data_IF_600053860247
#
_entry.id   IF_600053860247
#
_cell.length_a   1.000
_cell.length_b   1.000
_cell.length_c   1.000
_cell.angle_alpha   90.00
_cell.angle_beta   90.00
_cell.angle_gamma   90.00
#
_symmetry.space_group_name_H-M   'P 1'
#
loop_
_entity.id
_entity.type
_entity.pdbx_description
1 polymer ?
#
# COMPACT_ATOMS: atom_id res chain seq x y z
N UNK A 1 -14.24 11.08 8.29
CA UNK A 1 -13.82 10.04 9.47
C UNK A 1 -14.79 9.31 8.81
N UNK A 2 -14.04 7.74 8.78
CA UNK A 2 -14.80 6.39 8.24
C UNK A 2 -13.99 5.57 8.83
N UNK A 3 -15.05 4.31 9.86
CA UNK A 3 -14.57 3.40 10.71
C UNK A 3 -14.95 2.11 9.65
N UNK A 4 -13.59 1.03 9.80
CA UNK A 4 -13.61 -0.42 8.78
C UNK A 4 -13.52 -1.14 9.80
N UNK A 5 -14.17 -1.98 9.97
CA UNK A 5 -13.91 -3.55 10.47
C UNK A 5 -13.42 -4.69 9.59
N UNK A 6 -12.10 -5.35 10.14
CA UNK A 6 -11.89 -6.44 9.65
C UNK A 6 -10.99 -7.31 10.36
N UNK A 7 -11.49 -8.84 10.59
CA UNK A 7 -10.90 -10.05 11.95
C UNK A 7 -11.46 -9.12 12.62
N UNK A 8 -12.29 -8.38 13.65
CA UNK A 8 -12.46 -7.99 14.90
C UNK A 8 -11.73 -6.69 15.78
N UNK A 9 -10.95 -6.36 14.53
CA UNK A 9 -9.94 -5.19 14.42
C UNK A 9 -10.86 -3.62 13.58
N UNK A 10 -10.45 -3.19 14.03
CA UNK A 10 -11.10 -1.70 13.76
C UNK A 10 -9.93 -0.64 13.36
N UNK A 11 -10.12 0.61 11.67
CA UNK A 11 -9.34 0.81 11.17
C UNK A 11 -10.02 1.97 11.04
N UNK A 12 -9.32 3.48 11.15
CA UNK A 12 -10.11 4.47 11.00
C UNK A 12 -9.35 5.12 9.30
N UNK A 13 -10.19 6.13 8.47
CA UNK A 13 -9.99 6.10 7.62
C UNK A 13 -10.10 7.63 7.26
N UNK A 14 -9.24 8.81 7.60
CA UNK A 14 -10.02 10.15 7.68
C UNK A 14 -9.17 10.85 6.11
N UNK A 15 -10.06 12.09 5.94
CA UNK A 15 -9.65 12.52 4.78
C UNK A 15 -9.52 14.17 5.08
N UNK A 16 -8.79 14.98 4.79
CA UNK A 16 -9.01 16.39 4.79
C UNK A 16 -7.92 17.34 4.25
N UNK A 17 -8.07 18.75 4.02
CA UNK A 17 -6.61 19.80 3.85
C UNK A 17 -6.16 19.50 5.02
N UNK A 18 -4.20 19.30 4.59
CA UNK A 18 -3.77 19.57 5.33
C UNK A 18 -2.65 21.01 5.02
N UNK A 19 -3.21 21.97 6.24
CA UNK A 19 -2.65 23.31 6.11
C UNK A 19 -1.02 23.41 5.68
N UNK A 20 -0.45 22.30 7.11
CA UNK A 20 0.90 22.52 7.72
C UNK A 20 1.78 21.82 6.04
N UNK A 21 0.99 20.70 5.37
CA UNK A 21 1.66 20.10 4.13
C UNK A 21 1.09 20.85 2.71
N UNK A 22 0.10 21.53 2.87
CA UNK A 22 -0.49 22.34 1.66
C UNK A 22 -0.78 21.36 1.05
N UNK A 23 -1.62 20.33 1.29
CA UNK A 23 -2.15 19.21 0.63
C UNK A 23 -3.46 18.34 1.47
N UNK A 24 -4.08 18.06 0.12
CA UNK A 24 -4.66 16.85 0.29
C UNK A 24 -4.37 15.17 1.22
N UNK A 25 -4.88 15.35 2.78
CA UNK A 25 -4.24 14.21 3.27
C UNK A 25 -5.59 13.04 3.12
N UNK A 26 -4.85 12.08 3.11
CA UNK A 26 -5.64 10.46 3.11
C UNK A 26 -5.01 9.60 4.14
N UNK A 27 -5.80 9.26 5.18
CA UNK A 27 -4.85 8.81 6.31
C UNK A 27 -5.46 7.26 7.11
N UNK A 28 -5.02 6.56 6.84
CA UNK A 28 -5.33 4.96 7.74
C UNK A 28 -4.55 4.59 8.89
N UNK A 29 -5.58 4.47 10.09
CA UNK A 29 -4.60 4.37 11.29
C UNK A 29 -5.45 2.89 12.16
N UNK A 30 -4.58 2.21 12.51
CA UNK A 30 -5.23 0.72 13.21
C UNK A 30 -5.36 1.43 14.63
N UNK A 31 -7.32 1.37 14.99
CA UNK A 31 -7.46 1.93 16.15
C UNK A 31 -8.03 0.95 17.14
N UNK A 32 -7.63 0.11 17.18
CA UNK A 32 -7.88 -1.11 18.03
C UNK A 32 -6.97 -2.08 18.16
N UNK A 33 -6.62 -2.90 18.71
CA UNK A 33 -5.23 -4.10 18.80
C UNK A 33 -3.87 -3.61 20.05
N UNK A 34 -2.93 -3.84 20.22
CA UNK A 34 -2.35 -3.49 20.75
C UNK A 34 -1.69 -1.91 20.35
N UNK A 35 -0.85 -1.09 20.91
CA UNK A 35 -0.57 0.03 20.90
C UNK A 35 0.37 -0.05 19.79
N UNK A 36 0.52 0.92 18.85
CA UNK A 36 1.81 1.00 17.44
C UNK A 36 2.07 0.07 17.03
N UNK A 37 0.68 -1.44 17.00
CA UNK A 37 0.81 -2.38 15.88
C UNK A 37 0.12 -1.88 15.16
N UNK A 38 -1.46 -1.44 14.88
CA UNK A 38 -2.05 -0.72 14.21
C UNK A 38 -1.10 -0.01 12.94
N UNK A 39 -1.72 -0.18 11.51
CA UNK A 39 -1.02 0.55 10.56
C UNK A 39 -1.03 1.78 10.77
N UNK A 40 0.22 2.90 9.87
CA UNK A 40 0.24 4.34 9.79
C UNK A 40 0.44 4.23 8.44
N UNK A 41 -0.43 4.94 7.35
CA UNK A 41 -0.08 5.16 6.24
C UNK A 41 -1.25 6.28 5.60
N UNK A 42 -0.46 7.21 5.27
CA UNK A 42 -0.41 8.48 4.87
C UNK A 42 -0.53 8.94 3.23
N UNK A 43 -1.83 8.81 2.55
CA UNK A 43 -1.21 9.55 1.11
C UNK A 43 -1.53 11.13 0.90
N UNK A 44 -0.57 11.86 0.99
CA UNK A 44 -0.53 13.30 0.38
C UNK A 44 -0.40 13.66 -1.24
N UNK A 45 -1.59 14.83 -1.32
CA UNK A 45 -1.59 14.55 -2.76
C UNK A 45 -1.69 16.43 -2.95
N UNK A 46 -0.62 17.19 -3.18
CA UNK A 46 -0.42 18.32 -2.63
C UNK A 46 -0.93 18.70 -3.74
N UNK A 47 -1.39 20.33 -3.42
CA UNK A 47 -2.06 21.10 -4.05
C UNK A 47 -1.57 22.03 -4.88
N UNK A 48 -1.94 22.54 -6.43
CA UNK A 48 -2.06 22.37 -7.29
C UNK A 48 -2.81 24.12 -7.69
N UNK A 49 -3.92 24.61 -6.82
CA UNK A 49 -4.58 25.66 -7.38
C UNK A 49 -3.95 26.87 -7.20
N UNK A 50 -4.22 27.75 -8.26
CA UNK A 50 -3.97 28.94 -8.39
C UNK A 50 -5.23 30.52 -7.44
N UNK A 51 -4.67 30.73 -6.87
CA UNK A 51 -5.16 32.16 -6.64
C UNK A 51 -6.76 31.53 -5.73
N UNK A 52 -6.68 31.38 -4.63
CA UNK A 52 -7.53 31.12 -3.79
C UNK A 52 -8.76 30.46 -4.06
N UNK A 53 -8.80 29.66 -5.37
CA UNK A 53 -9.42 28.73 -6.00
C UNK A 53 -9.84 27.47 -5.19
N UNK A 54 -10.35 26.49 -5.71
CA UNK A 54 -11.05 25.12 -4.79
C UNK A 54 -9.89 24.36 -5.46
N UNK A 55 -9.52 23.63 -4.12
CA UNK A 55 -8.51 22.28 -4.43
C UNK A 55 -8.62 21.66 -5.76
N UNK A 56 -7.06 21.82 -6.45
CA UNK A 56 -6.39 21.70 -7.75
C UNK A 56 -5.30 20.69 -7.34
N UNK A 57 -5.55 18.61 -7.74
CA UNK A 57 -4.55 18.15 -7.16
C UNK A 57 -2.94 17.81 -8.06
N UNK A 58 -2.14 18.04 -7.70
CA UNK A 58 -0.91 17.83 -8.61
C UNK A 58 -1.03 16.63 -9.10
N UNK A 59 -0.52 16.27 -10.07
CA UNK A 59 -0.24 15.16 -10.72
C UNK A 59 0.30 14.06 -9.44
N UNK A 60 -0.08 12.46 -10.30
CA UNK A 60 0.33 11.27 -9.47
C UNK A 60 1.78 11.36 -8.82
N UNK A 61 3.03 11.84 -9.76
CA UNK A 61 4.33 11.89 -9.68
C UNK A 61 4.29 12.69 -8.80
N UNK A 62 3.65 13.62 -8.35
CA UNK A 62 4.02 14.38 -6.55
C UNK A 62 3.41 14.21 -5.45
N UNK A 63 2.49 12.94 -5.60
CA UNK A 63 1.87 12.10 -4.56
C UNK A 63 2.28 11.61 -3.93
N UNK A 64 2.87 11.62 -2.25
CA UNK A 64 3.65 11.05 -1.11
C UNK A 64 2.69 9.80 -0.82
N UNK A 65 3.06 8.71 -0.41
CA UNK A 65 2.64 8.12 0.83
C UNK A 65 3.66 7.94 1.59
N UNK A 66 3.34 8.42 2.94
CA UNK A 66 4.11 8.06 3.96
C UNK A 66 3.86 7.14 4.75
N UNK A 67 4.64 5.91 5.10
CA UNK A 67 4.16 4.56 5.67
C UNK A 67 5.01 4.59 7.02
N UNK A 68 4.51 4.02 8.12
CA UNK A 68 5.34 3.97 9.54
C UNK A 68 5.51 2.08 9.53
N UNK A 69 6.02 1.55 10.75
CA UNK A 69 5.75 0.72 10.94
C UNK A 69 4.92 -0.03 11.11
N UNK A 70 4.01 -1.13 11.34
CA UNK A 70 3.00 -1.62 11.70
C UNK A 70 2.46 -2.89 10.55
N UNK A 71 1.44 -3.50 10.70
CA UNK A 71 0.84 -4.15 9.84
C UNK A 71 -0.78 -4.03 9.32
N UNK A 72 -0.61 -4.03 8.18
CA UNK A 72 -2.39 -3.89 7.32
C UNK A 72 -3.14 -5.27 6.67
N UNK A 73 -4.23 -5.88 7.51
CA UNK A 73 -5.00 -6.52 6.21
C UNK A 73 -4.74 -5.79 4.80
N UNK A 74 -4.21 -7.07 4.01
CA UNK A 74 -4.27 -6.95 2.18
C UNK A 74 -5.59 -6.26 1.78
N UNK A 75 -6.91 -6.80 2.44
CA UNK A 75 -8.38 -5.87 2.25
C UNK A 75 -8.22 -4.50 2.44
N UNK A 76 -7.28 -4.46 3.37
CA UNK A 76 -8.17 -2.94 3.92
C UNK A 76 -7.48 -2.01 3.47
N UNK A 77 -5.99 -2.12 3.07
CA UNK A 77 -5.17 -1.57 2.19
C UNK A 77 -5.97 -1.41 0.86
N UNK A 78 -6.58 -2.26 0.30
CA UNK A 78 -7.08 -2.31 -1.25
C UNK A 78 -7.89 -1.75 -1.38
N UNK A 79 -8.82 -1.44 -0.44
CA UNK A 79 -10.49 -1.02 0.08
C UNK A 79 -9.64 0.79 0.59
N UNK A 80 -8.72 1.09 0.76
CA UNK A 80 -8.15 2.28 0.98
C UNK A 80 -7.21 3.17 -0.06
N UNK A 81 -6.53 2.71 -1.43
CA UNK A 81 -6.39 3.04 -2.11
C UNK A 81 -7.59 3.04 -3.01
N UNK A 82 -8.39 1.96 -3.30
CA UNK A 82 -9.54 2.22 -3.91
C UNK A 82 -10.82 3.37 -3.58
N UNK A 83 -10.55 3.83 -2.35
CA UNK A 83 -11.21 4.99 -1.89
C UNK A 83 -10.16 6.22 -2.86
N UNK A 84 -8.74 6.23 -2.49
CA UNK A 84 -8.48 7.62 -2.95
C UNK A 84 -8.29 7.22 -4.40
N UNK A 85 -8.14 6.23 -5.57
CA UNK A 85 -8.33 6.28 -6.95
C UNK A 85 -9.91 6.54 -7.00
N UNK A 86 -10.76 6.44 -6.41
CA UNK A 86 -12.07 6.87 -6.54
C UNK A 86 -12.77 8.05 -5.94
N UNK A 87 -11.34 9.18 -5.37
CA UNK A 87 -12.21 10.30 -5.53
C UNK A 87 -11.81 11.27 -6.13
N UNK A 88 -11.19 10.89 -7.80
CA UNK A 88 -10.97 11.80 -8.15
C UNK A 88 -9.71 13.09 -8.12
N UNK A 89 -9.19 12.76 -6.98
CA UNK A 89 -7.80 13.44 -6.58
C UNK A 89 -6.41 12.88 -7.18
N UNK A 90 -6.36 11.38 -7.56
CA UNK A 90 -5.20 11.29 -8.55
C UNK A 90 -5.64 11.58 -9.92
N UNK A 91 -4.51 12.34 -10.50
CA UNK A 91 -4.62 13.09 -11.91
C UNK A 91 -3.05 11.98 -12.43
N UNK A 92 -3.18 12.41 -13.43
CA UNK A 92 -2.19 11.21 -14.17
C UNK A 92 -2.03 12.42 -15.89
N UNK A 93 -1.10 12.38 -16.25
CA UNK A 93 -0.52 13.71 -16.84
C UNK A 93 -0.81 12.65 -18.42
N UNK A 94 -1.18 13.29 -19.69
CA UNK A 94 -1.96 13.50 -20.93
C UNK A 94 -0.14 12.10 -21.12
N UNK A 95 -0.54 11.15 -21.78
CA UNK A 95 0.72 10.50 -22.39
C UNK A 95 1.40 9.60 -20.90
N UNK A 96 0.82 9.92 -19.56
CA UNK A 96 1.56 8.99 -18.39
C UNK A 96 1.41 7.49 -18.61
N UNK A 97 1.68 6.58 -19.61
CA UNK A 97 2.14 5.34 -18.95
C UNK A 97 4.26 6.02 -18.14
N UNK A 98 3.66 6.25 -16.87
CA UNK A 98 4.62 6.26 -15.75
C UNK A 98 5.45 4.97 -16.31
N UNK A 99 7.04 5.82 -17.15
CA UNK A 99 8.01 4.92 -16.94
C UNK A 99 8.49 4.20 -15.71
N UNK A 100 7.30 3.09 -15.25
CA UNK A 100 7.87 2.11 -14.51
C UNK A 100 8.51 1.09 -15.44
N UNK A 101 9.39 0.25 -15.98
CA UNK A 101 10.08 -0.43 -16.81
C UNK A 101 9.57 -1.77 -16.76
N UNK A 102 9.09 -2.13 -17.71
CA UNK A 102 8.49 -3.33 -17.90
C UNK A 102 9.38 -4.89 -17.46
N UNK A 103 8.59 -5.52 -16.76
CA UNK A 103 9.37 -6.44 -16.14
C UNK A 103 10.38 -7.55 -16.75
N UNK A 104 11.67 -7.84 -15.63
CA UNK A 104 11.61 -8.70 -16.66
C UNK A 104 12.37 -9.75 -15.38
N UNK A 105 12.19 -10.73 -15.28
CA UNK A 105 12.52 -11.93 -14.41
C UNK A 105 12.86 -11.71 -13.33
N UNK A 106 12.88 -12.21 -12.25
CA UNK A 106 14.05 -12.40 -10.79
C UNK A 106 14.25 -11.37 -10.29
N UNK A 107 13.74 -10.34 -10.45
CA UNK A 107 14.10 -9.09 -9.48
C UNK A 107 13.98 -7.71 -10.43
N UNK A 108 12.32 -7.43 -10.46
CA UNK A 108 11.99 -6.79 -11.32
C UNK A 108 12.41 -5.06 -10.41
N UNK A 109 13.30 -4.61 -10.94
CA UNK A 109 14.16 -2.97 -10.99
C UNK A 109 13.61 -2.53 -11.45
N UNK A 110 12.83 -1.38 -11.42
CA UNK A 110 12.23 -0.35 -12.09
C UNK A 110 12.97 0.85 -11.52
N UNK A 111 12.84 2.72 -12.06
CA UNK A 111 13.55 3.61 -11.72
C UNK A 111 12.30 4.54 -11.71
N UNK A 112 12.09 5.47 -10.93
CA UNK A 112 11.49 6.29 -10.56
C UNK A 112 12.20 7.72 -10.21
N UNK A 113 12.38 8.76 -11.41
CA UNK A 113 13.17 9.30 -11.30
C UNK A 113 14.64 9.47 -10.92
N UNK A 114 15.20 9.48 -9.70
CA UNK A 114 16.22 9.45 -9.66
C UNK A 114 16.68 8.26 -8.19
N UNK A 115 15.63 7.62 -8.16
CA UNK A 115 15.65 6.29 -7.45
C UNK A 115 15.45 4.99 -7.76
N UNK A 116 16.28 3.85 -7.35
CA UNK A 116 16.30 2.69 -7.85
C UNK A 116 15.30 1.78 -6.97
N UNK A 117 14.12 0.73 -7.51
CA UNK A 117 13.32 0.36 -6.76
C UNK A 117 13.44 -1.22 -7.36
N UNK A 118 13.37 -2.00 -5.76
CA UNK A 118 13.43 -3.72 -6.66
C UNK A 118 11.84 -4.10 -5.77
N UNK A 119 11.23 -5.20 -6.54
CA UNK A 119 10.74 -6.40 -5.82
C UNK A 119 11.24 -7.52 -5.80
N UNK A 120 11.44 -8.19 -4.59
CA UNK A 120 12.04 -9.51 -4.35
C UNK A 120 10.58 -10.23 -4.03
N UNK A 121 10.83 -11.35 -4.62
CA UNK A 121 9.80 -12.52 -4.09
C UNK A 121 10.36 -13.75 -3.92
N UNK A 122 9.95 -13.78 -2.35
CA UNK A 122 10.86 -15.48 -1.64
C UNK A 122 9.48 -16.08 -0.39
N UNK A 123 10.02 -17.26 -0.33
CA UNK A 123 9.47 -18.06 0.61
C UNK A 123 10.28 -17.91 2.36
N UNK A 124 9.48 -17.79 3.10
CA UNK A 124 9.70 -17.72 4.48
C UNK A 124 10.85 -18.53 4.41
N UNK A 125 11.90 -19.06 5.83
CA UNK A 125 12.78 -19.73 5.88
C UNK A 125 12.39 -21.16 7.16
N UNK A 126 11.58 -20.62 7.32
CA UNK A 126 10.45 -21.27 7.83
C UNK A 126 8.89 -22.19 7.02
N UNK A 127 8.96 -21.81 5.90
CA UNK A 127 8.53 -22.20 4.28
C UNK A 127 6.76 -21.96 4.97
N UNK A 128 6.36 -21.06 6.16
CA UNK A 128 5.09 -20.31 6.32
C UNK A 128 4.30 -19.43 5.41
N UNK A 129 5.45 -18.51 4.50
CA UNK A 129 4.40 -17.90 3.54
C UNK A 129 5.54 -17.60 2.27
N UNK A 130 4.58 -17.28 1.34
CA UNK A 130 5.00 -16.33 0.32
C UNK A 130 5.12 -14.83 0.23
N UNK A 131 6.45 -14.53 0.15
CA UNK A 131 6.57 -12.85 0.51
C UNK A 131 6.96 -12.17 -1.02
N UNK A 132 6.55 -10.88 -1.04
CA UNK A 132 6.83 -9.97 -2.15
C UNK A 132 7.52 -8.96 -1.28
N UNK A 133 8.44 -8.22 -1.44
CA UNK A 133 9.24 -7.33 -0.80
C UNK A 133 9.27 -5.97 -1.41
N UNK A 134 8.98 -4.86 -1.41
CA UNK A 134 9.55 -3.57 -2.31
C UNK A 134 10.91 -3.20 -1.45
N UNK A 135 11.81 -2.86 -2.03
CA UNK A 135 13.28 -1.93 -1.26
C UNK A 135 13.55 -1.31 -1.98
N UNK A 136 14.10 -0.01 -1.74
CA UNK A 136 15.34 0.92 -2.66
C UNK A 136 16.61 0.33 -2.63
N UNK A 137 17.02 0.32 -4.09
CA UNK A 137 18.46 -0.34 -4.06
C UNK A 137 19.31 0.78 -3.75
N UNK A 138 20.40 0.46 -3.50
CA UNK A 138 21.69 1.54 -2.78
C UNK A 138 20.47 2.86 -2.36
N UNK A 139 19.92 2.53 -1.05
CA UNK A 139 18.90 3.96 -0.93
C UNK A 139 19.85 4.99 -0.11
N UNK A 140 18.96 6.76 -0.70
CA UNK A 140 19.99 7.34 -0.41
C UNK A 140 20.63 7.94 1.35
N UNK A 141 19.47 6.73 2.40
CA UNK A 141 19.72 6.88 3.50
C UNK A 141 19.77 5.94 4.16
N UNK A 142 20.71 5.66 5.66
CA UNK A 142 20.91 4.00 6.02
C UNK A 142 19.96 3.12 7.04
N UNK A 143 18.93 3.94 6.40
CA UNK A 143 17.33 3.36 6.67
C UNK A 143 17.64 2.16 6.19
N UNK A 144 17.06 0.88 6.49
CA UNK A 144 16.51 -0.25 6.01
C UNK A 144 15.37 -0.16 5.91
N UNK A 145 14.63 0.47 5.27
CA UNK A 145 13.81 0.54 4.97
C UNK A 145 12.96 -0.61 3.91
N UNK A 146 11.67 -0.95 4.29
CA UNK A 146 11.19 -2.30 2.87
C UNK A 146 9.53 -2.00 3.04
N UNK A 147 8.82 -2.55 2.15
CA UNK A 147 7.35 -2.99 2.53
C UNK A 147 7.22 -4.47 1.93
N UNK A 148 6.46 -5.27 2.64
CA UNK A 148 6.02 -6.56 2.56
C UNK A 148 4.92 -6.85 2.28
N UNK A 149 4.58 -7.79 0.85
CA UNK A 149 3.00 -8.22 1.36
C UNK A 149 3.40 -10.12 1.70
N UNK A 150 2.80 -10.47 2.16
CA UNK A 150 2.87 -11.50 3.04
C UNK A 150 1.74 -12.41 2.70
N UNK A 151 1.85 -13.51 2.19
CA UNK A 151 0.92 -14.37 1.86
C UNK A 151 1.14 -15.93 2.63
N UNK A 152 0.15 -16.39 3.66
CA UNK A 152 0.75 -17.32 4.43
C UNK A 152 -0.06 -18.82 3.70
N UNK A 153 1.01 -19.64 4.17
CA UNK A 153 0.88 -21.02 3.41
C UNK A 153 -0.05 -21.83 4.40
N UNK A 154 -1.78 -22.55 3.46
CA UNK A 154 -2.51 -23.04 4.54
C UNK A 154 -1.73 -24.78 4.63
N UNK A 155 -0.71 -25.13 4.10
CA UNK A 155 -0.25 -26.63 4.67
C UNK A 155 1.73 -26.35 4.37
N UNK A 156 2.33 -25.45 5.83
CA UNK A 156 3.59 -25.55 5.57
C UNK A 156 4.26 -26.41 6.17
N UNK A 157 3.54 -28.13 6.62
CA UNK A 157 4.27 -29.30 6.76
C UNK A 157 4.99 -30.21 5.85
N UNK A 158 5.64 -29.41 5.00
CA UNK A 158 6.41 -29.87 3.81
C UNK A 158 5.59 -30.26 2.39
N UNK A 159 5.40 -29.38 1.36
CA UNK A 159 4.31 -29.83 0.40
C UNK A 159 4.93 -28.23 -0.90
N UNK A 160 4.43 -27.56 -1.96
CA UNK A 160 4.61 -27.06 -2.82
C UNK A 160 3.27 -25.97 -1.93
N UNK A 161 4.03 -24.54 -2.27
CA UNK A 161 2.94 -23.78 -1.59
C UNK A 161 2.12 -23.62 -2.08
N UNK A 162 0.86 -23.42 -1.14
CA UNK A 162 -0.97 -23.29 -0.91
C UNK A 162 -0.85 -21.75 -0.50
N UNK A 163 -1.18 -20.93 -1.63
CA UNK A 163 -1.61 -19.46 -1.46
C UNK A 163 -2.77 -19.79 -0.72
N UNK A 164 -2.94 -18.64 0.99
CA UNK A 164 -4.23 -18.75 1.68
C UNK A 164 -5.13 -17.95 1.00
N UNK A 165 -6.34 -17.48 1.52
CA UNK A 165 -6.60 -16.45 0.33
C UNK A 165 -6.41 -15.08 0.80
N UNK A 166 -6.82 -13.78 0.17
CA UNK A 166 -6.15 -12.88 0.12
C UNK A 166 -6.73 -11.84 1.44
N UNK A 167 -7.69 -12.68 1.81
CA UNK A 167 -8.21 -12.22 3.62
C UNK A 167 -6.87 -12.25 4.41
N UNK A 168 -6.23 -12.99 4.78
CA UNK A 168 -5.25 -13.42 4.86
C UNK A 168 -3.62 -12.95 4.95
N UNK A 169 -4.02 -12.57 3.54
CA UNK A 169 -2.88 -11.81 3.05
C UNK A 169 -2.47 -10.67 4.19
N UNK A 170 -1.56 -9.81 4.54
CA UNK A 170 -1.01 -8.64 5.11
C UNK A 170 0.13 -8.23 4.53
N UNK A 171 0.01 -6.58 4.60
CA UNK A 171 0.85 -5.76 4.06
C UNK A 171 1.75 -5.42 5.26
N UNK A 172 2.90 -5.34 5.56
CA UNK A 172 4.06 -4.91 6.42
C UNK A 172 4.77 -3.72 5.65
N UNK A 173 4.94 -3.16 7.04
CA UNK A 173 5.89 -2.00 6.64
C UNK A 173 6.87 -2.22 7.51
N UNK A 174 8.43 -1.81 7.10
CA UNK A 174 9.70 -2.09 8.20
C UNK A 174 10.42 -0.41 8.00
N UNK A 175 10.26 -0.05 9.28
CA UNK A 175 10.74 0.97 9.27
C UNK A 175 9.57 2.36 9.34
N UNK A 176 10.46 3.44 9.07
CA UNK A 176 9.38 4.75 8.63
C UNK A 176 9.55 5.37 6.87
N UNK A 177 8.58 4.82 5.85
CA UNK A 177 9.30 5.14 4.54
C UNK A 177 8.64 6.13 3.59
N UNK A 178 8.80 6.91 2.80
CA UNK A 178 8.04 7.88 2.11
C UNK A 178 8.74 7.71 0.99
N UNK A 179 7.57 6.76 -0.03
CA UNK A 179 7.43 6.91 -1.04
C UNK A 179 6.82 7.61 -2.46
N UNK A 180 6.71 7.80 -3.49
CA UNK A 180 6.00 8.28 -4.51
C UNK A 180 4.90 7.31 -4.69
N UNK A 181 3.55 8.24 -5.11
CA UNK A 181 2.55 6.78 -4.84
C UNK A 181 2.54 6.09 -6.19
N UNK A 182 3.11 6.92 -7.46
CA UNK A 182 3.51 5.75 -8.66
C UNK A 182 4.33 4.55 -8.32
N UNK A 183 5.29 4.39 -7.33
CA UNK A 183 5.97 3.47 -6.74
C UNK A 183 5.09 2.24 -6.06
N UNK A 184 4.61 3.01 -4.78
CA UNK A 184 3.69 2.02 -3.66
C UNK A 184 2.90 1.53 -4.76
N UNK A 185 2.39 2.57 -5.54
CA UNK A 185 0.98 1.70 -6.36
C UNK A 185 1.55 0.43 -7.49
N UNK A 186 2.60 1.17 -8.30
CA UNK A 186 3.01 -0.40 -9.10
C UNK A 186 3.27 -1.51 -7.98
N UNK A 187 4.38 -1.32 -6.99
CA UNK A 187 4.04 -2.38 -6.12
C UNK A 187 3.23 -3.31 -5.83
N UNK A 188 1.79 -2.41 -5.70
CA UNK A 188 0.33 -3.46 -5.51
C UNK A 188 0.01 -4.18 -6.77
N UNK A 189 0.26 -3.27 -7.89
CA UNK A 189 0.34 -3.96 -8.64
C UNK A 189 0.74 -5.31 -9.63
N UNK A 190 2.05 -5.18 -9.29
CA UNK A 190 3.30 -6.74 -9.07
C UNK A 190 2.51 -7.86 -8.39
N UNK A 191 2.47 -7.17 -7.21
CA UNK A 191 1.79 -8.54 -6.52
C UNK A 191 0.49 -8.96 -6.63
N UNK A 192 -0.67 -7.86 -7.43
CA UNK A 192 -1.90 -8.65 -7.74
C UNK A 192 -1.54 -9.24 -9.33
N UNK A 193 -0.41 -9.15 -10.08
CA UNK A 193 -0.31 -9.31 -11.01
C UNK A 193 0.89 -10.93 -11.21
N UNK A 194 1.30 -10.98 -9.83
CA UNK A 194 1.74 -12.49 -9.94
C UNK A 194 0.95 -13.78 -9.43
N UNK A 195 -0.01 -13.54 -9.26
CA UNK A 195 -1.28 -14.55 -9.18
C UNK A 195 -1.10 -15.37 -8.29
N UNK A 196 -0.42 -15.03 -6.98
CA UNK A 196 0.15 -15.80 -5.81
C UNK A 196 -1.29 -15.31 -4.63
N UNK A 197 -2.24 -14.49 -4.97
CA UNK A 197 -3.38 -14.15 -4.14
C UNK A 197 -4.47 -15.31 -4.36
N UNK A 198 -5.05 -15.73 -3.83
CA UNK A 198 -6.32 -17.02 -4.08
C UNK A 198 -7.50 -15.50 -3.85
N UNK A 199 -8.64 -15.22 -4.60
CA UNK A 199 -9.21 -14.84 -4.63
C UNK A 199 -10.60 -14.83 -3.15
N UNK A 200 -11.07 -14.29 -2.24
CA UNK A 200 -11.99 -14.97 -1.17
C UNK A 200 -13.21 -15.54 -2.22
N UNK A 201 -13.72 -16.35 -2.18
CA UNK A 201 -14.78 -16.43 -2.59
C UNK A 201 -16.38 -15.82 -2.22
N UNK A 202 -16.17 -15.85 -0.82
CA UNK A 202 -16.83 -14.64 -0.37
C UNK A 202 -17.10 -13.50 -0.06
N UNK A 203 -17.75 -12.61 0.26
CA UNK A 203 -17.72 -11.25 0.45
C UNK A 203 -17.44 -10.84 2.03
N UNK A 204 -16.68 -11.94 2.88
CA UNK A 204 -16.52 -11.53 4.08
C UNK A 204 -15.70 -11.73 4.49
N UNK A 205 -14.29 -11.34 3.94
CA UNK A 205 -13.48 -10.82 4.06
C UNK A 205 -13.21 -8.99 3.45
N UNK A 206 -14.05 -8.73 2.83
CA UNK A 206 -13.94 -7.48 2.32
C UNK A 206 -14.23 -6.86 3.90
N UNK A 207 -13.40 -4.94 4.27
CA UNK A 207 -13.51 -4.21 5.35
C UNK A 207 -14.99 -4.09 4.89
N UNK A 208 -15.84 -3.53 6.04
CA UNK A 208 -17.16 -3.15 6.17
C UNK A 208 -17.50 -1.72 7.09
N UNK A 209 -18.09 -0.80 6.50
CA UNK A 209 -18.07 0.45 6.81
C UNK A 209 -18.95 0.06 7.82
N UNK A 210 -18.37 0.83 9.08
CA UNK A 210 -19.40 0.63 10.35
C UNK A 210 -21.06 2.18 10.26
N UNK A 211 -21.61 1.41 10.56
CA UNK A 211 -23.14 2.49 10.13
C UNK A 211 -22.95 3.77 11.07
N UNK A 212 -22.73 4.85 10.93
CA UNK A 212 -22.71 6.19 11.44
C UNK A 212 -23.98 6.14 12.39
N UNK A 213 -23.72 6.28 13.86
CA UNK A 213 -24.91 7.27 14.74
C UNK A 213 -25.64 7.36 14.31
#
# INVERSE_FOLDING_TARGET
MNVWAHDGLLYEVESGYSLPDDAWRYELAGISGAPGTGPYLVVLIPDATPDDGPFTPKRAEHIRTVIHDGRTPWPVLLRFVDLIEGSGDVTHGPGATSNVGTPTSSNDTWQFADRRFAVNSYRTGDRDAWCHELYEVAPRTSGNNSIEVRIPDVRPADGPFVAATADRATFTAHGAWTLPWPVFRHFLDVVEAAGDLVADATTAGRPKPLPTP
#
